data_IF_709679914631
#
_entry.id   IF_709679914631
#
_cell.length_a   1.000
_cell.length_b   1.000
_cell.length_c   1.000
_cell.angle_alpha   90.00
_cell.angle_beta   90.00
_cell.angle_gamma   90.00
#
_symmetry.space_group_name_H-M   'P 1'
#
loop_
_entity.id
_entity.type
_entity.pdbx_description
1 polymer ?
#
# COMPACT_ATOMS: atom_id res chain seq x y z
N UNK A 1 -4.20 48.36 73.86
CA UNK A 1 -4.32 48.85 72.57
C UNK A 1 -3.93 48.89 71.05
N UNK A 2 -4.68 48.66 69.72
CA UNK A 2 -5.88 48.81 69.83
C UNK A 2 -5.81 48.42 67.77
N UNK A 3 -7.05 47.99 67.39
CA UNK A 3 -7.07 47.59 65.86
C UNK A 3 -6.44 47.96 64.59
N UNK A 4 -6.23 47.43 63.86
CA UNK A 4 -5.98 47.13 62.93
C UNK A 4 -6.48 48.45 62.53
N UNK A 5 -6.48 49.15 60.95
CA UNK A 5 -6.48 48.87 59.34
C UNK A 5 -5.95 48.10 58.38
N UNK A 6 -6.93 46.74 58.00
CA UNK A 6 -6.78 45.95 56.55
C UNK A 6 -6.73 47.29 55.69
N UNK A 7 -5.76 47.60 54.51
CA UNK A 7 -6.58 48.51 53.66
C UNK A 7 -5.07 48.50 52.63
N UNK A 8 -4.17 47.45 52.33
CA UNK A 8 -3.02 47.60 51.18
C UNK A 8 -3.40 46.41 50.83
N UNK A 9 -4.61 46.10 49.62
CA UNK A 9 -4.27 44.83 48.47
C UNK A 9 -5.78 44.98 47.84
N UNK A 10 -5.74 46.43 46.85
CA UNK A 10 -6.63 46.74 45.96
C UNK A 10 -5.69 47.72 45.24
N UNK A 11 -4.32 47.92 44.82
CA UNK A 11 -3.75 48.38 44.02
C UNK A 11 -2.60 47.77 42.87
N UNK A 12 -3.48 45.89 42.70
CA UNK A 12 -2.21 45.10 41.73
C UNK A 12 -3.10 44.60 40.78
N UNK A 13 -3.99 45.34 40.39
CA UNK A 13 -4.93 44.54 39.08
C UNK A 13 -5.37 45.68 38.20
N UNK A 14 -4.99 46.51 37.50
CA UNK A 14 -5.18 47.75 37.25
C UNK A 14 -4.20 47.96 35.54
N UNK A 15 -2.99 47.08 36.08
CA UNK A 15 -1.75 47.32 34.91
C UNK A 15 -1.90 46.41 33.44
N UNK A 16 -2.88 45.27 33.29
CA UNK A 16 -2.85 44.62 32.80
C UNK A 16 -3.74 44.44 31.70
N UNK A 17 -4.50 45.20 31.58
CA UNK A 17 -5.91 45.49 30.43
C UNK A 17 -5.70 46.67 29.34
N UNK A 18 -4.84 47.10 29.67
CA UNK A 18 -4.19 48.15 28.18
C UNK A 18 -2.83 47.83 27.91
N UNK A 19 -3.14 46.76 27.16
CA UNK A 19 -1.86 46.71 26.11
C UNK A 19 -2.32 45.89 24.80
N UNK A 20 -2.78 46.43 23.70
CA UNK A 20 -2.88 45.72 22.45
C UNK A 20 -4.39 45.74 21.92
N UNK A 21 -4.77 46.68 21.60
CA UNK A 21 -6.09 46.79 21.20
C UNK A 21 -5.56 47.31 19.46
N UNK A 22 -4.90 46.73 18.69
CA UNK A 22 -4.63 46.83 17.21
C UNK A 22 -3.60 45.55 16.49
N UNK A 23 -4.43 44.70 16.50
CA UNK A 23 -4.04 43.51 16.08
C UNK A 23 -5.28 42.41 15.27
N UNK A 24 -6.29 42.91 14.61
CA UNK A 24 -7.11 41.72 14.04
C UNK A 24 -6.49 42.63 12.37
N UNK A 25 -5.44 41.89 11.90
CA UNK A 25 -5.27 41.94 10.43
C UNK A 25 -5.52 40.63 10.72
N UNK A 26 -6.34 39.88 9.82
CA UNK A 26 -7.03 39.15 9.11
C UNK A 26 -5.99 37.80 8.50
N UNK A 27 -6.05 36.90 9.27
CA UNK A 27 -5.64 35.32 8.29
C UNK A 27 -5.99 35.03 7.77
N UNK A 28 -5.10 35.19 6.27
CA UNK A 28 -6.08 35.02 5.26
C UNK A 28 -5.21 33.06 5.43
N UNK A 29 -6.52 32.35 5.56
CA UNK A 29 -6.03 31.16 5.36
C UNK A 29 -6.14 30.96 4.11
N UNK A 30 -4.66 30.37 3.87
CA UNK A 30 -4.21 30.36 2.02
C UNK A 30 -4.39 28.62 2.11
N UNK A 31 -5.45 28.46 1.38
CA UNK A 31 -5.60 27.20 1.02
C UNK A 31 -4.29 26.78 -0.25
N UNK A 32 -3.64 25.94 -0.42
CA UNK A 32 -2.26 26.18 -0.96
C UNK A 32 -3.32 24.68 -2.10
N UNK A 33 -3.28 25.02 -3.13
CA UNK A 33 -3.54 24.11 -4.57
C UNK A 33 -2.81 22.65 -3.70
N UNK A 34 -3.62 21.51 -3.99
CA UNK A 34 -2.42 20.50 -4.10
C UNK A 34 -1.36 20.64 -5.24
N UNK A 35 -0.07 20.02 -5.13
CA UNK A 35 0.39 20.32 -6.06
C UNK A 35 0.17 19.26 -7.32
N UNK A 36 0.30 19.51 -7.99
CA UNK A 36 0.30 19.01 -9.72
C UNK A 36 0.51 17.58 -9.62
N UNK A 37 -0.05 16.66 -10.07
CA UNK A 37 0.11 15.50 -9.89
C UNK A 37 1.60 15.23 -10.79
N UNK A 38 2.63 14.34 -10.41
CA UNK A 38 3.76 14.07 -11.01
C UNK A 38 3.36 13.69 -12.52
N UNK A 39 4.42 13.76 -13.40
CA UNK A 39 3.91 13.22 -14.97
C UNK A 39 3.94 11.59 -14.92
N UNK A 40 4.56 11.31 -14.04
CA UNK A 40 4.48 9.34 -14.48
C UNK A 40 3.31 9.15 -14.23
N UNK A 41 1.85 9.59 -13.31
CA UNK A 41 1.06 9.09 -12.79
C UNK A 41 0.03 9.09 -14.29
N UNK A 42 -0.06 8.56 -14.40
CA UNK A 42 -0.68 7.47 -15.88
C UNK A 42 -1.94 9.09 -15.76
N UNK A 43 -2.25 9.87 -17.06
CA UNK A 43 -3.42 10.46 -17.49
C UNK A 43 -4.68 9.75 -18.45
N UNK A 44 -4.74 9.23 -17.33
CA UNK A 44 -6.09 8.33 -17.88
C UNK A 44 -6.68 7.32 -16.93
N UNK A 45 -8.05 7.05 -16.81
CA UNK A 45 -8.29 5.57 -16.35
C UNK A 45 -7.51 4.08 -16.90
N UNK A 46 -7.15 3.36 -16.20
CA UNK A 46 -6.34 2.43 -16.52
C UNK A 46 -7.33 1.37 -16.48
N UNK A 47 -7.89 0.87 -18.20
CA UNK A 47 -8.79 0.14 -18.72
C UNK A 47 -8.42 -0.73 -19.54
N UNK A 48 -7.71 -2.16 -19.16
CA UNK A 48 -6.82 -2.60 -20.05
C UNK A 48 -7.85 -3.72 -20.71
N UNK A 49 -8.28 -4.35 -22.02
CA UNK A 49 -9.33 -5.18 -22.67
C UNK A 49 -8.32 -6.49 -22.21
N UNK A 50 -9.42 -7.13 -21.60
CA UNK A 50 -8.81 -9.06 -21.15
C UNK A 50 -10.08 -9.72 -21.78
N UNK A 51 -9.56 -10.38 -22.90
CA UNK A 51 -9.34 -11.44 -23.43
C UNK A 51 -9.33 -12.74 -23.25
N UNK A 52 -10.47 -13.57 -22.96
CA UNK A 52 -10.14 -14.87 -22.45
C UNK A 52 -9.57 -15.85 -23.39
N UNK A 53 -9.28 -15.85 -24.27
CA UNK A 53 -9.26 -16.79 -25.66
C UNK A 53 -7.76 -16.26 -25.74
N UNK A 54 -6.90 -14.99 -24.96
CA UNK A 54 -5.52 -15.06 -24.81
C UNK A 54 -5.07 -15.68 -24.01
N UNK A 55 -5.63 -16.76 -23.19
CA UNK A 55 -4.92 -17.28 -22.29
C UNK A 55 -5.34 -18.62 -22.19
N UNK A 56 -4.28 -19.57 -21.63
CA UNK A 56 -3.89 -20.89 -21.86
C UNK A 56 -4.37 -21.81 -19.96
N UNK A 57 -5.38 -22.76 -20.79
CA UNK A 57 -5.37 -23.56 -19.35
C UNK A 57 -4.45 -23.77 -18.67
N UNK A 58 -3.19 -24.15 -18.79
CA UNK A 58 -2.36 -25.10 -18.55
C UNK A 58 -0.89 -24.27 -19.05
N UNK A 59 0.11 -23.97 -17.73
CA UNK A 59 0.99 -23.29 -17.99
C UNK A 59 2.62 -24.17 -18.31
N UNK A 60 2.66 -24.82 -19.47
CA UNK A 60 3.35 -25.53 -19.53
C UNK A 60 4.76 -25.09 -19.99
N UNK A 61 5.24 -23.47 -19.71
CA UNK A 61 6.72 -22.90 -19.76
C UNK A 61 7.66 -23.84 -19.17
N UNK A 62 9.42 -24.31 -20.53
CA UNK A 62 9.65 -25.06 -19.61
C UNK A 62 10.63 -24.47 -18.56
N UNK A 63 10.84 -23.24 -18.13
CA UNK A 63 11.99 -22.87 -17.60
C UNK A 63 10.99 -22.74 -15.86
N UNK A 64 9.55 -22.52 -16.10
CA UNK A 64 8.61 -22.52 -14.79
C UNK A 64 7.11 -23.35 -15.40
N UNK A 65 6.67 -24.01 -15.34
CA UNK A 65 5.71 -25.37 -15.81
C UNK A 65 5.35 -24.98 -13.98
N UNK A 66 3.87 -25.00 -14.11
CA UNK A 66 2.70 -25.13 -13.03
C UNK A 66 1.78 -25.89 -13.68
N UNK A 67 2.57 -26.88 -13.21
CA UNK A 67 2.20 -28.43 -13.39
C UNK A 67 1.64 -28.64 -11.75
N UNK A 68 -0.10 -28.78 -11.93
CA UNK A 68 -0.53 -29.25 -10.42
C UNK A 68 0.09 -30.34 -10.07
N UNK A 69 0.31 -29.75 -8.26
CA UNK A 69 0.87 -30.93 -7.68
C UNK A 69 2.66 -30.61 -7.36
N UNK A 70 2.84 -29.38 -8.42
CA UNK A 70 4.68 -29.28 -8.09
C UNK A 70 4.94 -28.55 -7.09
N UNK A 71 5.90 -28.48 -6.19
CA UNK A 71 6.44 -27.62 -5.39
C UNK A 71 8.01 -27.41 -5.66
N UNK A 72 8.10 -26.27 -5.74
CA UNK A 72 9.23 -25.18 -5.62
C UNK A 72 9.85 -24.86 -4.20
N UNK A 73 11.56 -25.05 -4.21
CA UNK A 73 11.69 -24.85 -2.99
C UNK A 73 12.63 -24.19 -3.36
N UNK A 74 13.07 -22.29 -2.82
CA UNK A 74 13.72 -21.84 -2.98
C UNK A 74 14.25 -21.05 -1.80
N UNK A 75 16.08 -20.81 -2.28
CA UNK A 75 16.59 -20.59 -0.62
C UNK A 75 17.63 -19.62 -1.18
N UNK A 76 17.51 -18.37 -0.41
CA UNK A 76 18.42 -16.96 -0.75
C UNK A 76 18.61 -16.29 0.17
N UNK A 77 18.84 -14.86 -0.28
CA UNK A 77 19.16 -14.17 1.29
C UNK A 77 18.42 -12.82 0.60
N UNK A 78 18.11 -11.95 1.95
CA UNK A 78 17.61 -10.88 2.16
C UNK A 78 18.93 -9.86 2.86
N UNK A 79 19.34 -9.15 2.06
CA UNK A 79 20.85 -8.59 2.36
C UNK A 79 21.69 -9.79 3.07
N UNK A 80 22.01 -9.85 4.60
CA UNK A 80 23.11 -11.04 5.41
C UNK A 80 21.89 -12.70 5.57
N UNK A 81 20.87 -12.37 5.53
CA UNK A 81 19.55 -12.69 6.08
C UNK A 81 19.28 -14.03 5.37
N UNK A 82 19.39 -15.14 5.57
CA UNK A 82 19.13 -16.06 5.12
C UNK A 82 17.33 -16.16 4.86
N UNK A 83 16.83 -17.04 3.62
CA UNK A 83 15.55 -16.61 3.24
C UNK A 83 15.40 -18.10 2.94
N UNK A 84 14.32 -19.08 3.17
CA UNK A 84 13.68 -19.80 1.97
C UNK A 84 12.08 -19.30 2.16
N UNK A 85 11.58 -19.55 0.61
CA UNK A 85 10.35 -19.68 0.34
C UNK A 85 10.19 -20.96 -0.67
N UNK A 86 8.83 -21.57 -0.28
CA UNK A 86 8.23 -22.54 -0.99
C UNK A 86 7.15 -22.35 -1.92
N UNK A 87 6.54 -22.81 -2.89
CA UNK A 87 5.81 -22.37 -3.56
C UNK A 87 5.28 -23.78 -3.98
N UNK A 88 3.98 -23.89 -3.92
CA UNK A 88 2.81 -25.09 -4.01
C UNK A 88 1.87 -24.63 -5.55
N UNK A 89 1.83 -25.42 -6.41
CA UNK A 89 0.96 -25.49 -7.45
C UNK A 89 0.38 -26.11 -7.35
N UNK A 90 -1.19 -25.73 -6.25
CA UNK A 90 -2.20 -26.42 -6.02
C UNK A 90 -3.31 -26.81 -7.34
N UNK A 91 -4.07 -28.02 -6.99
CA UNK A 91 -5.26 -28.97 -7.91
C UNK A 91 -6.55 -27.70 -8.12
N UNK A 92 -6.23 -26.52 -7.43
CA UNK A 92 -7.07 -25.49 -7.15
C UNK A 92 -7.33 -24.90 -8.29
N UNK A 93 -8.30 -24.23 -9.07
CA UNK A 93 -8.55 -22.99 -9.68
C UNK A 93 -9.06 -22.05 -9.16
N UNK A 94 -9.30 -20.64 -9.77
CA UNK A 94 -10.12 -19.49 -9.99
C UNK A 94 -10.56 -18.72 -11.15
N UNK A 95 -11.78 -18.66 -11.14
CA UNK A 95 -12.13 -17.69 -12.48
C UNK A 95 -11.68 -16.63 -12.00
N UNK A 96 -11.13 -15.76 -12.86
CA UNK A 96 -11.24 -14.52 -13.39
C UNK A 96 -10.94 -13.24 -14.54
N UNK A 97 -11.87 -12.98 -14.36
CA UNK A 97 -12.34 -11.95 -15.61
C UNK A 97 -12.82 -13.03 -16.67
N UNK A 98 -13.34 -14.39 -16.25
CA UNK A 98 -13.94 -15.57 -17.06
C UNK A 98 -12.95 -16.41 -17.65
N UNK A 99 -11.10 -16.09 -16.89
CA UNK A 99 -10.19 -17.10 -17.11
C UNK A 99 -10.04 -18.02 -16.25
N UNK A 100 -10.26 -18.99 -16.82
CA UNK A 100 -9.60 -20.39 -15.28
C UNK A 100 -8.00 -20.27 -15.23
N UNK A 101 -8.08 -20.06 -13.93
CA UNK A 101 -6.60 -19.76 -13.32
C UNK A 101 -5.75 -20.60 -12.10
N UNK A 102 -4.92 -20.95 -12.34
CA UNK A 102 -4.11 -22.00 -11.31
C UNK A 102 -4.18 -21.87 -10.47
N UNK A 103 -4.42 -22.23 -8.98
CA UNK A 103 -4.07 -21.37 -7.79
C UNK A 103 -2.76 -21.77 -7.03
N UNK A 104 -2.06 -20.99 -6.72
CA UNK A 104 -0.74 -21.04 -6.30
C UNK A 104 -0.70 -20.56 -4.70
N UNK A 105 0.39 -21.58 -3.76
CA UNK A 105 0.41 -21.45 -2.76
C UNK A 105 1.84 -21.15 -2.47
N UNK A 106 2.08 -19.89 -1.58
CA UNK A 106 3.70 -19.54 -1.28
C UNK A 106 3.66 -19.50 0.60
N UNK A 107 4.75 -19.70 1.10
CA UNK A 107 4.78 -19.74 2.48
C UNK A 107 6.37 -19.46 2.70
N UNK A 108 7.64 -19.17 3.36
CA UNK A 108 8.71 -18.34 3.95
C UNK A 108 8.79 -18.19 5.38
N UNK A 109 10.53 -18.19 5.47
CA UNK A 109 10.85 -18.43 6.65
C UNK A 109 10.26 -17.11 7.46
N UNK A 110 9.75 -15.83 6.76
CA UNK A 110 9.25 -14.78 7.44
C UNK A 110 7.90 -15.05 7.64
N UNK A 111 7.00 -14.09 8.82
CA UNK A 111 6.06 -14.48 9.30
C UNK A 111 4.89 -13.79 8.31
N UNK A 112 5.41 -12.54 7.40
CA UNK A 112 4.40 -12.08 6.44
C UNK A 112 4.82 -12.63 5.26
N UNK A 113 5.46 -13.73 4.66
CA UNK A 113 5.41 -14.44 3.62
C UNK A 113 4.52 -15.48 3.26
N UNK A 114 3.34 -15.99 4.18
CA UNK A 114 2.12 -16.85 3.78
C UNK A 114 0.87 -15.91 2.59
N UNK A 115 0.86 -16.39 1.32
CA UNK A 115 0.71 -16.03 0.68
C UNK A 115 -0.29 -17.02 -0.54
N UNK A 116 -1.48 -16.41 -1.41
CA UNK A 116 -2.26 -17.88 -1.87
C UNK A 116 -2.81 -16.28 -3.19
N UNK A 117 -2.27 -17.09 -4.74
CA UNK A 117 -2.71 -16.21 -5.88
C UNK A 117 -2.92 -17.56 -6.64
N UNK A 118 -3.45 -16.77 -7.49
CA UNK A 118 -4.21 -16.81 -8.87
C UNK A 118 -3.47 -17.00 -10.11
N UNK A 119 -2.56 -17.71 -10.70
CA UNK A 119 -2.09 -17.70 -12.39
C UNK A 119 -2.89 -18.10 -13.64
N UNK A 120 -2.79 -16.76 -14.38
CA UNK A 120 -3.45 -17.18 -15.38
C UNK A 120 -2.54 -17.05 -16.74
N UNK A 121 -2.26 -17.95 -17.39
CA UNK A 121 -0.82 -18.10 -18.66
C UNK A 121 -1.76 -17.40 -19.89
N UNK A 122 -1.22 -16.18 -20.15
CA UNK A 122 -1.36 -15.29 -21.40
C UNK A 122 -0.48 -16.05 -22.35
N UNK A 123 -0.96 -16.17 -23.52
CA UNK A 123 0.40 -16.48 -24.70
C UNK A 123 0.32 -15.17 -25.60
N UNK A 124 1.59 -15.02 -25.53
CA UNK A 124 2.01 -13.84 -26.05
C UNK A 124 2.44 -14.09 -27.34
N UNK A 125 2.44 -13.41 -27.84
CA UNK A 125 2.73 -13.27 -29.97
C UNK A 125 3.92 -13.25 -29.84
N UNK A 126 4.45 -14.85 -30.45
CA UNK A 126 5.75 -15.63 -30.23
C UNK A 126 6.19 -17.07 -29.33
N UNK A 127 4.93 -17.35 -28.51
CA UNK A 127 5.02 -18.18 -27.60
C UNK A 127 4.38 -19.72 -27.97
N UNK A 128 4.03 -19.60 -29.61
CA UNK A 128 3.40 -20.80 -30.09
C UNK A 128 4.65 -21.58 -30.92
N UNK A 129 5.45 -22.14 -30.25
CA UNK A 129 6.49 -23.59 -30.66
C UNK A 129 5.45 -24.94 -30.79
#
# INVERSE_FOLDING_TARGET
MSHRPTSVFLLEIGAAVVLLATGLVGVRSSTAAPPAAPSWVLRGAYSPSVRPSNFVAKIDNRFFPLVPGTTFHYRGHSGDTPQTDDMEVTHRTKTIFGIRCTVVREWGSTRSSFGTAASCGRVTRGSRG
#
